data_IF_469605651728
#
_entry.id   IF_469605651728
#
_cell.length_a   1.000
_cell.length_b   1.000
_cell.length_c   1.000
_cell.angle_alpha   90.00
_cell.angle_beta   90.00
_cell.angle_gamma   90.00
#
_symmetry.space_group_name_H-M   'P 1'
#
loop_
_entity.id
_entity.type
_entity.pdbx_description
1 polymer ?
#
# COMPACT_ATOMS: atom_id res chain seq x y z
N UNK A 1 -50.68 23.69 -21.07
CA UNK A 1 -49.21 24.17 -20.92
C UNK A 1 -48.42 22.70 -21.19
N UNK A 2 -48.88 21.91 -21.97
CA UNK A 2 -48.16 22.07 -23.30
C UNK A 2 -46.64 22.30 -22.84
N UNK A 3 -45.33 21.77 -23.94
CA UNK A 3 -45.23 20.26 -24.84
C UNK A 3 -43.95 20.62 -24.15
N UNK A 4 -42.83 19.03 -24.10
CA UNK A 4 -42.03 18.57 -24.75
C UNK A 4 -40.49 19.16 -25.32
N UNK A 5 -39.69 18.70 -24.85
CA UNK A 5 -38.58 18.27 -25.73
C UNK A 5 -36.79 17.94 -25.39
N UNK A 6 -36.61 16.96 -25.43
CA UNK A 6 -35.34 16.19 -25.56
C UNK A 6 -34.23 17.42 -26.41
N UNK A 7 -33.14 17.13 -25.49
CA UNK A 7 -32.11 16.71 -26.83
C UNK A 7 -30.45 16.82 -26.04
N UNK A 8 -30.18 15.74 -26.12
CA UNK A 8 -28.32 15.55 -26.22
C UNK A 8 -27.50 16.52 -25.51
N UNK A 9 -26.78 16.10 -25.08
CA UNK A 9 -25.04 16.36 -25.18
C UNK A 9 -24.55 15.11 -25.10
N UNK A 10 -23.76 14.21 -25.50
CA UNK A 10 -23.46 13.56 -26.04
C UNK A 10 -22.35 13.90 -26.57
N UNK A 11 -21.01 13.80 -26.20
CA UNK A 11 -19.58 15.13 -26.45
C UNK A 11 -18.62 13.89 -25.88
N UNK A 12 -18.27 12.84 -27.01
CA UNK A 12 -17.24 12.75 -27.60
C UNK A 12 -15.84 11.98 -26.78
N UNK A 13 -15.58 10.72 -26.78
CA UNK A 13 -14.48 10.22 -26.53
C UNK A 13 -14.32 8.87 -26.55
N UNK A 14 -14.57 8.39 -27.64
CA UNK A 14 -14.90 7.26 -28.41
C UNK A 14 -15.16 6.58 -29.42
N UNK A 15 -13.74 7.66 -30.21
CA UNK A 15 -13.58 7.26 -31.64
C UNK A 15 -11.95 7.69 -31.91
N UNK A 16 -11.11 6.93 -31.71
CA UNK A 16 -9.75 6.57 -32.42
C UNK A 16 -9.33 4.93 -32.56
N UNK A 17 -10.37 4.22 -32.66
CA UNK A 17 -9.69 2.70 -33.22
C UNK A 17 -10.32 2.44 -34.85
N UNK A 18 -9.29 2.93 -35.31
CA UNK A 18 -9.40 2.84 -36.74
C UNK A 18 -8.67 3.80 -37.50
N UNK A 19 -7.56 3.21 -37.70
CA UNK A 19 -6.18 4.14 -38.56
C UNK A 19 -4.91 3.93 -37.96
N UNK A 20 -4.46 2.37 -38.54
CA UNK A 20 -3.57 1.90 -38.16
C UNK A 20 -3.11 0.42 -39.46
N UNK A 21 -4.16 0.23 -40.05
CA UNK A 21 -3.79 -0.92 -40.80
C UNK A 21 -3.76 -0.66 -42.32
N UNK A 22 -2.49 -0.12 -42.89
CA UNK A 22 -1.89 -0.42 -43.96
C UNK A 22 -0.31 -0.16 -43.98
N UNK A 23 0.47 -1.72 -44.07
CA UNK A 23 1.53 -1.27 -44.26
C UNK A 23 2.84 -1.36 -43.44
N UNK A 24 3.59 -2.29 -43.31
CA UNK A 24 4.64 -2.61 -43.17
C UNK A 24 5.10 -4.45 -43.36
N UNK A 25 4.85 -5.15 -44.28
CA UNK A 25 5.02 -6.43 -44.20
C UNK A 25 6.48 -6.31 -44.34
N UNK A 26 6.77 -6.91 -43.01
CA UNK A 26 8.27 -7.18 -41.98
C UNK A 26 8.01 -8.76 -41.89
N UNK A 27 9.33 -9.90 -42.43
CA UNK A 27 9.14 -10.67 -42.45
C UNK A 27 8.59 -11.81 -41.03
N UNK A 28 7.75 -12.74 -41.36
CA UNK A 28 7.41 -13.76 -39.93
C UNK A 28 8.11 -13.83 -38.76
N UNK A 29 8.16 -13.00 -37.39
CA UNK A 29 8.86 -13.18 -36.84
C UNK A 29 7.19 -13.94 -35.96
N UNK A 30 8.01 -15.35 -36.09
CA UNK A 30 6.71 -16.62 -35.44
C UNK A 30 6.72 -15.86 -34.11
N UNK A 31 5.47 -16.12 -33.63
CA UNK A 31 5.08 -15.34 -32.04
C UNK A 31 5.21 -16.59 -31.43
N UNK A 32 6.23 -16.86 -31.21
CA UNK A 32 6.54 -17.44 -30.14
C UNK A 32 6.01 -17.73 -29.15
N UNK A 33 4.93 -18.26 -28.78
CA UNK A 33 3.57 -18.03 -27.67
C UNK A 33 5.18 -18.41 -26.86
N UNK A 34 5.49 -17.36 -25.45
CA UNK A 34 6.50 -17.75 -24.49
C UNK A 34 6.00 -18.76 -23.57
N UNK A 35 6.74 -20.25 -23.34
CA UNK A 35 6.18 -21.01 -22.46
C UNK A 35 6.31 -20.23 -21.39
N UNK A 36 7.01 -19.19 -20.48
CA UNK A 36 7.25 -18.25 -19.73
C UNK A 36 5.76 -17.65 -19.39
N UNK A 37 5.29 -17.23 -20.29
CA UNK A 37 4.21 -15.97 -19.49
C UNK A 37 3.27 -16.96 -17.77
N UNK A 38 2.38 -18.09 -18.13
CA UNK A 38 2.41 -18.97 -17.06
C UNK A 38 2.98 -18.65 -16.04
N UNK A 39 4.04 -19.19 -15.55
CA UNK A 39 4.62 -18.21 -13.93
C UNK A 39 4.77 -17.73 -13.64
N UNK A 40 4.70 -16.35 -14.58
CA UNK A 40 4.07 -14.81 -14.22
C UNK A 40 2.85 -14.36 -13.78
N UNK A 41 2.12 -15.01 -14.25
CA UNK A 41 0.65 -14.85 -14.30
C UNK A 41 0.44 -15.46 -12.86
N UNK A 42 0.74 -16.74 -13.00
CA UNK A 42 0.78 -17.27 -11.96
C UNK A 42 0.71 -16.90 -10.04
N UNK A 43 2.45 -16.18 -10.70
CA UNK A 43 3.02 -15.63 -9.39
C UNK A 43 2.06 -14.31 -8.84
N UNK A 44 1.63 -13.31 -9.96
CA UNK A 44 0.69 -12.57 -9.14
C UNK A 44 -0.45 -12.59 -9.19
N UNK A 45 -0.86 -13.45 -9.21
CA UNK A 45 -2.34 -14.93 -8.42
C UNK A 45 -2.18 -15.21 -7.10
N UNK A 46 -1.42 -15.67 -7.21
CA UNK A 46 -0.50 -15.99 -5.49
C UNK A 46 -0.26 -14.50 -4.84
N UNK A 47 -0.03 -13.81 -5.10
CA UNK A 47 0.47 -12.55 -4.18
C UNK A 47 -0.64 -11.80 -4.20
N UNK A 48 -1.74 -11.42 -4.88
CA UNK A 48 -2.60 -10.36 -5.27
C UNK A 48 -3.45 -10.40 -3.84
N UNK A 49 -4.25 -11.79 -3.01
CA UNK A 49 -4.28 -11.49 -2.03
C UNK A 49 -3.90 -10.96 -0.79
N UNK A 50 -2.03 -11.02 -0.66
CA UNK A 50 -1.79 -10.01 0.54
C UNK A 50 -1.72 -8.70 0.32
N UNK A 51 -1.49 -8.20 -1.27
CA UNK A 51 -1.26 -7.29 -1.91
C UNK A 51 -2.69 -6.83 -1.38
N UNK A 52 -3.57 -7.33 -1.23
CA UNK A 52 -5.17 -6.62 -1.23
C UNK A 52 -5.21 -6.60 0.36
N UNK A 53 -5.38 -7.05 1.31
CA UNK A 53 -5.12 -7.39 2.55
C UNK A 53 -4.51 -6.16 3.01
N UNK A 54 -2.85 -6.32 2.36
CA UNK A 54 -1.99 -5.09 2.86
C UNK A 54 -2.67 -3.59 2.52
N UNK A 55 -2.83 -3.51 1.77
CA UNK A 55 -3.99 -2.15 1.23
C UNK A 55 -4.98 -1.90 2.71
N UNK A 56 -5.92 -2.81 3.09
CA UNK A 56 -7.11 -2.49 3.94
C UNK A 56 -6.59 -2.61 5.19
N UNK A 57 -5.29 -3.72 5.39
CA UNK A 57 -4.74 -3.22 6.73
C UNK A 57 -3.87 -1.40 7.09
N UNK A 58 -3.66 -0.89 5.79
CA UNK A 58 -3.02 0.19 5.86
C UNK A 58 -4.16 1.48 6.06
N UNK A 59 -5.21 1.19 5.18
CA UNK A 59 -6.40 2.39 5.16
C UNK A 59 -6.79 2.03 6.38
N UNK A 60 -7.31 1.36 7.42
CA UNK A 60 -7.30 1.10 8.88
C UNK A 60 -6.39 1.64 9.56
N UNK A 61 -5.18 1.88 9.38
CA UNK A 61 -3.73 2.03 10.23
C UNK A 61 -4.16 3.63 10.35
N UNK A 62 -4.51 4.04 8.72
CA UNK A 62 -4.07 5.37 8.72
C UNK A 62 -5.20 6.17 9.06
N UNK A 63 -6.43 5.19 8.97
CA UNK A 63 -8.18 5.90 9.82
C UNK A 63 -7.92 6.39 11.47
N UNK A 64 -7.01 5.38 11.78
CA UNK A 64 -6.54 5.48 13.57
C UNK A 64 -5.64 6.66 13.60
N UNK A 65 -4.68 6.90 12.76
CA UNK A 65 -3.95 7.81 13.05
C UNK A 65 -5.05 9.08 12.90
N UNK A 66 -5.98 9.64 11.74
CA UNK A 66 -6.99 10.46 12.03
C UNK A 66 -7.71 10.72 12.92
N UNK A 67 -7.78 9.37 13.85
CA UNK A 67 -8.88 9.54 14.72
C UNK A 67 -7.98 10.42 16.23
N UNK A 68 -6.59 9.94 16.18
CA UNK A 68 -5.95 10.43 16.93
C UNK A 68 -6.16 11.48 17.01
N UNK A 69 -5.35 12.06 15.73
CA UNK A 69 -4.90 13.78 15.32
C UNK A 69 -6.59 14.42 15.31
N UNK A 70 -7.47 13.62 15.57
CA UNK A 70 -8.57 15.06 15.78
C UNK A 70 -8.53 14.28 17.63
N UNK A 71 -8.53 13.52 18.40
CA UNK A 71 -8.49 13.65 19.59
C UNK A 71 -7.48 14.56 19.93
N UNK A 72 -5.79 14.47 19.96
CA UNK A 72 -5.09 15.62 19.94
C UNK A 72 -5.19 17.10 19.91
N UNK A 73 -6.33 17.23 19.14
CA UNK A 73 -6.58 19.18 19.36
C UNK A 73 -7.22 19.11 20.97
N UNK A 74 -8.37 18.38 21.41
CA UNK A 74 -8.22 18.52 23.00
C UNK A 74 -7.65 18.61 23.91
N UNK A 75 -6.53 18.13 23.52
CA UNK A 75 -4.75 18.58 24.28
C UNK A 75 -4.32 19.90 24.38
N UNK A 76 -4.33 20.97 23.23
CA UNK A 76 -4.07 21.74 22.47
C UNK A 76 -4.13 22.92 23.56
N UNK A 77 -4.73 22.82 24.51
CA UNK A 77 -5.46 23.59 25.73
C UNK A 77 -5.25 23.21 27.24
N UNK A 78 -4.35 22.20 27.47
CA UNK A 78 -4.18 21.34 28.87
C UNK A 78 -2.96 21.69 29.15
N UNK A 79 -2.95 22.16 30.14
CA UNK A 79 -1.85 22.89 31.12
C UNK A 79 -0.85 22.37 31.40
N UNK A 80 -0.90 20.83 31.10
CA UNK A 80 0.47 19.79 31.18
C UNK A 80 0.63 19.25 29.59
N UNK A 81 1.20 20.36 29.06
CA UNK A 81 1.67 20.28 27.78
C UNK A 81 2.57 19.09 26.80
N UNK A 82 3.15 18.31 28.03
CA UNK A 82 3.94 16.68 27.80
C UNK A 82 3.36 15.80 27.45
N UNK A 83 1.90 15.72 28.07
CA UNK A 83 0.96 14.70 27.21
C UNK A 83 0.52 15.08 25.78
N UNK A 84 0.73 16.18 25.66
CA UNK A 84 0.37 16.74 24.07
C UNK A 84 1.85 15.92 23.51
N UNK A 85 3.26 16.80 23.72
CA UNK A 85 4.38 16.24 23.28
C UNK A 85 4.32 14.67 23.01
N UNK A 86 3.76 13.54 24.34
CA UNK A 86 3.71 12.34 23.89
C UNK A 86 2.85 11.69 23.47
N UNK A 87 1.92 12.25 22.88
CA UNK A 87 0.98 12.03 22.22
C UNK A 87 1.50 12.07 20.70
N UNK A 88 2.24 13.23 20.23
CA UNK A 88 2.51 13.60 19.31
C UNK A 88 3.81 12.73 18.62
N UNK A 89 4.24 12.35 19.52
CA UNK A 89 5.70 11.67 19.26
C UNK A 89 5.48 10.13 18.74
N UNK A 90 4.19 10.02 19.74
CA UNK A 90 3.43 8.48 19.03
C UNK A 90 2.43 8.28 18.19
N UNK A 91 2.12 9.80 17.73
CA UNK A 91 1.16 10.07 15.94
C UNK A 91 2.05 9.52 15.29
N UNK A 92 3.36 11.05 14.90
CA UNK A 92 4.34 10.53 14.50
C UNK A 92 4.96 8.95 13.90
N UNK A 93 4.81 8.27 14.82
CA UNK A 93 5.72 6.75 14.42
C UNK A 93 4.75 5.97 14.19
N UNK A 94 3.31 6.15 14.18
CA UNK A 94 2.37 5.17 13.66
C UNK A 94 1.76 6.03 12.10
N UNK A 95 2.11 7.39 11.85
CA UNK A 95 2.37 7.97 10.73
C UNK A 95 3.39 7.55 9.76
N UNK A 96 4.44 7.06 10.00
CA UNK A 96 5.47 6.80 9.90
C UNK A 96 5.67 5.59 9.41
N UNK A 97 4.94 4.59 9.78
CA UNK A 97 4.65 3.50 9.62
C UNK A 97 3.77 3.27 8.67
N UNK A 98 2.43 3.91 8.82
CA UNK A 98 1.35 4.06 7.63
C UNK A 98 2.07 4.20 6.41
N UNK A 99 2.59 5.27 6.38
CA UNK A 99 3.38 6.03 4.67
C UNK A 99 4.51 5.23 4.57
N UNK A 100 5.23 4.35 5.39
CA UNK A 100 5.85 3.00 4.45
C UNK A 100 5.17 1.72 4.27
N UNK A 101 3.95 1.66 4.85
CA UNK A 101 3.03 0.31 4.09
C UNK A 101 2.64 0.83 2.94
N UNK A 102 2.32 2.35 2.98
CA UNK A 102 1.05 2.77 1.75
C UNK A 102 2.75 2.36 0.57
N UNK A 103 3.59 3.22 0.73
CA UNK A 103 4.88 3.37 -0.38
C UNK A 103 4.66 1.35 -0.77
N UNK A 104 4.89 0.32 0.22
CA UNK A 104 5.19 -1.20 -0.54
C UNK A 104 3.89 -1.44 -1.01
N UNK A 105 2.77 -1.05 -0.55
CA UNK A 105 1.37 -1.67 -1.02
C UNK A 105 1.33 -1.04 -2.69
N UNK A 106 2.12 0.01 -2.36
CA UNK A 106 2.15 0.48 -4.55
C UNK A 106 3.07 0.33 -4.98
N UNK A 107 4.49 -0.40 -4.40
CA UNK A 107 5.13 -0.64 -5.62
C UNK A 107 4.81 -2.21 -5.64
N UNK A 108 3.86 -3.12 -4.88
CA UNK A 108 3.84 -4.33 -5.30
C UNK A 108 2.48 -4.53 -6.48
N UNK A 109 1.16 -3.20 -6.08
CA UNK A 109 0.11 -3.38 -6.56
C UNK A 109 0.52 -3.29 -8.30
N UNK A 110 1.93 -2.32 -8.78
CA UNK A 110 2.37 -2.52 -10.25
C UNK A 110 2.72 -3.76 -10.88
N UNK A 111 3.09 -4.86 -9.89
CA UNK A 111 3.67 -5.97 -10.42
C UNK A 111 2.98 -6.89 -12.11
N UNK A 112 1.86 -6.71 -12.25
CA UNK A 112 1.80 -6.95 -13.54
C UNK A 112 1.47 -6.22 -14.51
N UNK A 113 2.02 -5.29 -14.30
CA UNK A 113 2.98 -4.29 -15.60
C UNK A 113 4.21 -3.65 -15.55
N UNK A 114 4.68 -4.87 -15.09
CA UNK A 114 7.00 -4.92 -14.83
C UNK A 114 6.89 -5.98 -16.69
N UNK A 115 7.53 -5.34 -17.02
CA UNK A 115 8.29 -6.50 -18.35
C UNK A 115 8.72 -7.68 -17.92
N UNK A 116 8.07 -8.79 -18.76
CA UNK A 116 8.93 -9.77 -17.80
C UNK A 116 10.03 -10.05 -18.39
N UNK A 117 11.33 -9.36 -18.75
CA UNK A 117 12.22 -9.20 -18.86
C UNK A 117 13.28 -8.55 -17.42
N UNK A 118 12.19 -7.60 -17.01
CA UNK A 118 12.78 -6.53 -16.18
C UNK A 118 12.28 -7.42 -14.65
N UNK A 119 11.37 -8.23 -14.56
CA UNK A 119 10.56 -9.13 -13.32
C UNK A 119 11.28 -9.27 -12.27
N UNK A 120 12.46 -10.18 -12.81
CA UNK A 120 13.44 -11.27 -11.55
C UNK A 120 14.37 -10.17 -11.06
N UNK A 121 14.86 -8.72 -11.64
CA UNK A 121 15.26 -7.53 -10.77
C UNK A 121 14.50 -7.14 -9.97
N UNK A 122 13.59 -7.06 -10.52
CA UNK A 122 11.79 -6.05 -9.65
C UNK A 122 12.05 -6.77 -8.73
N UNK A 123 11.87 -7.88 -8.81
CA UNK A 123 11.28 -8.40 -7.41
C UNK A 123 12.43 -8.74 -6.62
N UNK A 124 13.69 -8.92 -7.02
CA UNK A 124 14.87 -8.83 -5.96
C UNK A 124 14.94 -7.55 -5.39
N UNK A 125 15.01 -6.29 -5.94
CA UNK A 125 14.76 -5.19 -5.27
C UNK A 125 13.97 -4.88 -4.13
N UNK A 126 12.48 -5.52 -3.95
CA UNK A 126 11.46 -5.59 -3.56
C UNK A 126 11.94 -6.46 -2.57
N UNK A 127 11.93 -7.29 -2.12
CA UNK A 127 12.96 -8.28 -1.13
C UNK A 127 13.63 -7.33 -0.37
N UNK A 128 14.21 -6.81 -0.52
CA UNK A 128 15.59 -5.91 0.19
C UNK A 128 14.62 -4.45 0.63
N UNK A 129 13.78 -4.36 0.20
CA UNK A 129 12.93 -2.54 0.71
C UNK A 129 12.38 -3.61 1.12
N UNK A 130 11.38 -4.99 1.36
CA UNK A 130 10.44 -5.21 2.40
C UNK A 130 11.29 -5.36 3.37
N UNK A 131 12.69 -6.31 3.11
CA UNK A 131 13.59 -6.54 4.83
C UNK A 131 13.41 -5.04 5.25
N UNK A 132 13.92 -3.85 4.96
CA UNK A 132 14.59 -2.28 5.48
C UNK A 132 12.67 -2.17 5.82
N UNK A 133 11.70 -2.12 5.63
CA UNK A 133 10.61 -1.71 5.79
C UNK A 133 9.95 -2.17 6.86
N UNK A 134 10.25 -3.73 6.56
CA UNK A 134 9.90 -4.82 8.37
C UNK A 134 10.53 -3.84 9.35
N UNK A 135 12.10 -4.15 9.03
CA UNK A 135 12.57 -3.61 10.38
C UNK A 135 12.71 -2.40 11.01
N UNK A 136 12.16 -1.15 10.16
CA UNK A 136 11.53 0.11 9.84
C UNK A 136 10.33 0.37 11.06
N UNK A 137 9.47 -0.42 10.33
CA UNK A 137 8.13 -0.58 11.31
C UNK A 137 8.82 -0.98 12.76
N UNK A 138 9.13 -2.29 12.73
CA UNK A 138 9.48 -2.60 14.02
C UNK A 138 10.32 -1.75 15.02
N UNK A 139 11.14 -0.49 15.11
CA UNK A 139 11.79 0.37 15.39
C UNK A 139 10.41 1.23 15.49
N UNK A 140 9.61 1.61 14.87
CA UNK A 140 8.34 2.54 14.76
C UNK A 140 7.63 2.02 16.44
N UNK A 141 7.03 0.72 16.37
CA UNK A 141 6.55 0.17 17.36
C UNK A 141 7.15 -0.04 18.96
N UNK A 142 8.36 -0.08 18.95
CA UNK A 142 9.54 0.01 20.13
C UNK A 142 9.56 1.44 20.25
N UNK A 143 9.47 2.39 19.93
CA UNK A 143 8.95 3.51 20.19
C UNK A 143 7.94 4.30 20.84
N UNK A 144 7.37 3.79 19.93
CA UNK A 144 5.19 3.74 20.14
C UNK A 144 5.34 3.42 21.44
N UNK A 145 6.29 1.86 21.68
CA UNK A 145 6.11 1.73 23.32
C UNK A 145 6.66 2.12 24.13
N UNK A 146 7.53 2.85 24.22
CA UNK A 146 8.39 3.38 25.05
C UNK A 146 7.53 4.66 25.34
N UNK A 147 6.70 6.28 24.11
CA UNK A 147 6.48 7.14 24.14
C UNK A 147 4.47 6.81 25.03
N UNK A 148 4.36 5.58 24.70
CA UNK A 148 2.44 5.17 25.21
C UNK A 148 2.69 5.02 26.78
N UNK A 149 4.53 4.41 27.24
CA UNK A 149 4.03 4.52 28.94
C UNK A 149 3.75 5.57 29.82
N UNK A 150 4.06 6.76 28.78
CA UNK A 150 3.90 8.19 29.52
C UNK A 150 2.45 9.01 29.18
N UNK A 151 1.66 8.44 28.28
CA UNK A 151 0.28 8.72 28.31
C UNK A 151 -1.09 8.30 29.16
N UNK A 152 -1.83 8.92 29.85
CA UNK A 152 -2.65 8.78 30.96
C UNK A 152 -3.71 8.63 30.38
N UNK A 153 -4.42 9.54 29.28
CA UNK A 153 -5.42 9.61 28.56
C UNK A 153 -5.75 8.14 27.82
N UNK A 154 -6.89 7.36 28.50
CA UNK A 154 -7.06 5.79 28.27
C UNK A 154 -7.54 5.85 27.09
N UNK A 155 -8.58 7.12 26.39
CA UNK A 155 -8.55 7.15 25.06
C UNK A 155 -7.72 7.13 23.55
N UNK A 156 -6.49 7.31 23.83
CA UNK A 156 -5.14 7.79 23.70
C UNK A 156 -5.02 5.92 23.41
N UNK A 157 -4.91 5.42 24.63
CA UNK A 157 -4.40 3.87 25.03
C UNK A 157 -5.12 3.60 24.06
N UNK A 158 -6.64 3.52 23.85
CA UNK A 158 -7.27 2.16 23.12
C UNK A 158 -6.45 2.24 21.69
N UNK A 159 -6.43 3.55 20.95
CA UNK A 159 -6.23 4.02 19.37
C UNK A 159 -5.03 3.61 19.42
N UNK A 160 -3.68 3.55 20.22
CA UNK A 160 -2.49 3.49 20.31
C UNK A 160 -2.26 1.66 20.41
N UNK A 161 -3.14 0.83 21.07
CA UNK A 161 -3.23 -0.52 21.13
C UNK A 161 -3.58 -1.25 19.82
N UNK A 162 -4.56 -0.32 19.75
CA UNK A 162 -5.24 -0.63 17.99
C UNK A 162 -4.19 -0.57 16.31
N UNK A 163 -3.39 0.31 16.64
CA UNK A 163 -2.81 0.54 15.68
C UNK A 163 -1.92 0.16 15.83
N UNK A 164 -1.08 -0.53 16.98
CA UNK A 164 0.13 -1.28 16.98
C UNK A 164 -0.38 -2.87 16.64
N UNK A 165 -1.44 -3.04 16.81
CA UNK A 165 -2.61 -4.71 16.00
C UNK A 165 -2.58 -4.10 14.41
N UNK A 166 -2.55 -3.10 14.01
CA UNK A 166 -2.33 -3.15 12.79
C UNK A 166 -1.41 -3.18 12.29
N UNK A 167 -0.05 -2.17 12.67
CA UNK A 167 1.16 -2.63 12.27
C UNK A 167 1.87 -4.02 12.42
N UNK A 168 1.53 -4.61 13.14
CA UNK A 168 1.92 -6.57 13.74
C UNK A 168 1.22 -6.89 12.48
N UNK A 169 0.12 -6.96 12.05
CA UNK A 169 -1.00 -7.23 11.05
C UNK A 169 -0.53 -6.86 9.87
N UNK A 170 0.05 -5.57 9.29
CA UNK A 170 0.93 -5.24 8.51
C UNK A 170 2.24 -6.24 8.28
N UNK A 171 2.87 -6.31 9.30
CA UNK A 171 4.47 -7.02 9.40
C UNK A 171 4.45 -8.01 8.39
N UNK A 172 3.19 -9.11 9.40
CA UNK A 172 3.13 -10.72 9.10
C UNK A 172 2.83 -10.70 7.46
N UNK A 173 1.82 -9.87 6.68
CA UNK A 173 1.70 -9.67 5.25
C UNK A 173 2.45 -9.58 4.78
N UNK A 174 3.44 -8.11 4.97
CA UNK A 174 4.93 -7.88 4.43
C UNK A 174 6.01 -9.34 4.21
N UNK A 175 5.69 -9.91 5.48
CA UNK A 175 6.93 -11.20 5.80
C UNK A 175 6.51 -12.05 5.13
N UNK A 176 5.10 -12.36 4.85
CA UNK A 176 4.72 -13.64 3.40
C UNK A 176 4.59 -13.32 2.50
N UNK A 177 4.73 -11.83 2.19
CA UNK A 177 5.28 -11.37 0.41
C UNK A 177 6.81 -11.45 0.57
N UNK A 178 7.06 -11.22 1.14
CA UNK A 178 8.54 -11.03 1.08
C UNK A 178 8.76 -13.06 1.34
N UNK A 179 8.40 -13.73 1.76
CA UNK A 179 9.14 -15.08 1.78
C UNK A 179 7.77 -15.80 0.35
N UNK A 180 7.50 -15.60 -0.24
CA UNK A 180 7.04 -15.78 -1.92
C UNK A 180 7.43 -14.93 -2.90
N UNK A 181 8.37 -13.36 -2.69
CA UNK A 181 9.32 -12.87 -3.55
C UNK A 181 10.67 -13.53 -3.74
N UNK A 182 10.84 -14.67 -2.49
CA UNK A 182 12.00 -14.85 -2.27
C UNK A 182 12.66 -15.84 -3.22
N UNK A 183 13.52 -15.99 -3.96
CA UNK A 183 13.35 -17.30 -5.17
C UNK A 183 13.44 -18.31 -4.54
N UNK A 184 12.67 -19.35 -4.85
CA UNK A 184 12.38 -20.56 -5.03
C UNK A 184 13.49 -21.18 -5.83
N UNK A 185 15.01 -21.27 -5.14
CA UNK A 185 16.02 -21.87 -5.93
C UNK A 185 17.02 -21.23 -5.28
N UNK A 186 17.67 -21.69 -4.00
CA UNK A 186 19.25 -22.38 -3.87
C UNK A 186 19.95 -23.64 -4.76
#
# INVERSE_FOLDING_TARGET
MTIKILKNLHFTGMFLLFLLLASCTGPNRAIRSDPSAKPTDQLIADLTPDIEALYLTWHDLDQIYKDMKFLERGLLFDPDDRQLGYVQKVGLYIQDASVRIHHRWEQLSILAYIRPDMLDDYLTLNVKALTATIDEIGYDDRFIAIYAGFIHQKAFIGDIDRARAKMKEAVGLLERLRGKLMPVGG
#
